data_IF_688537885746
#
_entry.id   IF_688537885746
#
_cell.length_a   1.000
_cell.length_b   1.000
_cell.length_c   1.000
_cell.angle_alpha   90.00
_cell.angle_beta   90.00
_cell.angle_gamma   90.00
#
_symmetry.space_group_name_H-M   'P 1'
#
loop_
_entity.id
_entity.type
_entity.pdbx_description
1 polymer ?
#
# COMPACT_ATOMS: atom_id res chain seq x y z
N UNK A 1 -0.11 -19.80 12.81
CA UNK A 1 -0.78 -19.75 13.82
C UNK A 1 -2.10 -19.80 13.98
N UNK A 2 -2.96 -20.96 13.41
CA UNK A 2 -3.79 -21.02 13.45
C UNK A 2 -4.27 -22.37 13.99
N UNK A 3 -2.91 -23.89 14.77
CA UNK A 3 -3.55 -24.79 15.29
C UNK A 3 -3.67 -23.84 17.16
N UNK A 4 -3.46 -23.33 17.66
CA UNK A 4 -3.62 -22.84 18.89
C UNK A 4 -4.78 -22.50 19.27
N UNK A 5 -5.41 -22.13 18.48
CA UNK A 5 -7.40 -21.66 19.17
C UNK A 5 -7.94 -22.92 18.88
N UNK A 6 -7.40 -23.96 18.55
CA UNK A 6 -8.92 -25.38 18.55
C UNK A 6 -8.34 -25.99 19.45
N UNK A 7 -6.88 -26.03 20.37
CA UNK A 7 -6.70 -26.84 21.32
C UNK A 7 -7.51 -25.84 22.83
N UNK A 8 -8.10 -25.13 22.99
CA UNK A 8 -8.60 -24.36 23.99
C UNK A 8 -9.85 -24.17 24.08
N UNK A 9 -10.74 -24.74 23.23
CA UNK A 9 -12.32 -24.68 23.13
C UNK A 9 -13.16 -26.14 23.42
N UNK A 10 -11.63 -27.25 23.66
CA UNK A 10 -11.78 -28.77 23.80
C UNK A 10 -11.27 -28.70 25.49
N UNK A 11 -11.06 -27.85 26.15
CA UNK A 11 -10.58 -28.37 27.61
C UNK A 11 -11.86 -27.84 28.80
N UNK A 12 -13.19 -27.75 27.89
CA UNK A 12 -14.26 -27.29 28.75
C UNK A 12 -15.11 -28.62 29.92
N UNK A 13 -14.86 -30.31 28.81
CA UNK A 13 -15.85 -30.87 29.52
C UNK A 13 -15.31 -31.93 29.68
N UNK A 14 -14.03 -32.40 30.02
CA UNK A 14 -13.40 -33.88 30.83
C UNK A 14 -12.14 -33.43 31.46
N UNK A 15 -12.65 -33.83 32.82
CA UNK A 15 -11.79 -34.37 33.62
C UNK A 15 -11.54 -35.06 33.72
N UNK A 16 -9.92 -34.93 32.93
CA UNK A 16 -9.01 -36.41 31.84
C UNK A 16 -7.51 -35.23 32.02
N UNK A 17 -7.01 -36.12 33.53
CA UNK A 17 -5.76 -36.61 33.86
C UNK A 17 -4.66 -35.33 33.00
N UNK A 18 -3.80 -34.40 34.05
CA UNK A 18 -2.47 -34.11 33.47
C UNK A 18 -1.32 -34.37 33.01
N UNK A 19 -1.48 -36.20 33.43
CA UNK A 19 -0.19 -36.52 32.70
C UNK A 19 -0.29 -37.07 31.13
N UNK A 20 -1.64 -36.76 30.63
CA UNK A 20 -1.63 -37.04 28.95
C UNK A 20 -1.26 -35.39 28.26
N UNK A 21 -1.93 -34.42 29.17
CA UNK A 21 -1.24 -33.34 28.24
C UNK A 21 0.21 -33.14 28.43
N UNK A 22 1.15 -33.35 29.11
CA UNK A 22 2.29 -33.60 29.62
C UNK A 22 3.23 -34.34 28.80
N UNK A 23 2.94 -35.55 28.01
CA UNK A 23 3.31 -36.65 27.34
C UNK A 23 3.11 -36.18 25.83
N UNK A 24 1.78 -35.34 25.68
CA UNK A 24 1.53 -35.03 24.20
C UNK A 24 2.62 -33.86 24.02
N UNK A 25 2.61 -33.00 24.88
CA UNK A 25 3.65 -31.42 25.00
C UNK A 25 5.31 -32.22 24.89
N UNK A 26 5.74 -33.40 26.08
CA UNK A 26 7.05 -34.14 25.71
C UNK A 26 7.36 -34.66 24.06
N UNK A 27 6.16 -35.30 23.39
CA UNK A 27 6.30 -36.40 22.37
C UNK A 27 6.69 -35.11 21.02
N UNK A 28 5.74 -33.93 21.20
CA UNK A 28 5.54 -32.28 20.02
C UNK A 28 7.31 -31.70 20.53
N UNK A 29 7.88 -31.71 21.37
CA UNK A 29 9.52 -31.27 21.73
C UNK A 29 10.47 -32.15 21.32
N UNK A 30 10.16 -33.16 21.27
CA UNK A 30 11.27 -34.10 20.79
C UNK A 30 10.97 -34.18 19.04
N UNK A 31 10.53 -34.62 18.08
CA UNK A 31 10.01 -34.28 16.72
C UNK A 31 10.56 -32.84 16.38
N UNK A 32 10.27 -31.51 17.38
CA UNK A 32 11.05 -30.38 17.18
C UNK A 32 12.50 -30.44 17.08
N UNK A 33 12.86 -30.69 17.78
CA UNK A 33 14.78 -31.27 18.06
C UNK A 33 14.71 -31.84 16.89
N UNK A 34 14.84 -32.81 16.91
CA UNK A 34 15.01 -33.65 15.73
C UNK A 34 14.62 -33.35 14.38
N UNK A 35 13.76 -32.42 13.76
CA UNK A 35 13.40 -31.58 12.50
C UNK A 35 14.37 -30.78 12.39
N UNK A 36 15.05 -29.96 13.98
CA UNK A 36 16.37 -29.02 13.23
C UNK A 36 17.40 -29.37 13.29
N UNK A 37 17.80 -30.35 13.77
CA UNK A 37 19.13 -31.10 13.32
C UNK A 37 19.18 -31.48 11.80
N UNK A 38 17.96 -32.17 11.57
CA UNK A 38 18.18 -32.72 10.34
C UNK A 38 18.18 -31.08 9.17
N UNK A 39 17.59 -30.32 9.53
CA UNK A 39 17.81 -29.22 8.35
C UNK A 39 19.24 -28.34 8.88
N UNK A 40 19.40 -28.51 9.69
CA UNK A 40 21.22 -27.76 9.87
C UNK A 40 21.65 -28.66 9.68
N UNK A 41 22.24 -30.09 9.17
CA UNK A 41 23.04 -30.91 8.24
C UNK A 41 22.43 -30.83 7.05
N UNK A 42 21.28 -30.93 6.49
CA UNK A 42 21.48 -30.45 5.20
C UNK A 42 21.78 -29.18 4.40
N UNK A 43 21.55 -27.94 5.55
CA UNK A 43 22.80 -26.72 5.49
C UNK A 43 23.52 -26.91 5.20
N UNK A 44 24.47 -27.74 5.94
CA UNK A 44 25.78 -27.97 6.24
C UNK A 44 26.52 -28.80 4.56
N UNK A 45 25.47 -29.74 4.18
CA UNK A 45 25.81 -30.29 3.10
C UNK A 45 25.26 -29.85 1.63
N UNK A 46 24.94 -28.48 1.78
CA UNK A 46 24.30 -27.82 0.73
C UNK A 46 25.50 -27.19 0.25
N UNK A 47 26.25 -26.28 1.72
CA UNK A 47 27.61 -25.80 1.95
C UNK A 47 28.60 -26.78 1.30
N UNK A 48 28.66 -27.56 1.33
CA UNK A 48 29.38 -29.01 0.46
C UNK A 48 29.04 -28.99 -0.47
N UNK A 49 28.62 -27.97 -1.32
CA UNK A 49 28.75 -28.47 -2.78
C UNK A 49 29.91 -28.68 -3.37
N UNK A 50 29.43 -29.71 -4.56
CA UNK A 50 31.18 -30.18 -5.57
C UNK A 50 31.04 -28.41 -6.44
N UNK A 51 32.45 -28.21 -6.79
CA UNK A 51 32.91 -27.56 -7.82
C UNK A 51 32.50 -27.41 -8.79
N UNK A 52 31.89 -28.90 -9.79
CA UNK A 52 30.96 -28.86 -10.46
C UNK A 52 29.62 -27.90 -10.28
N UNK A 53 28.98 -28.28 -9.01
CA UNK A 53 27.66 -27.98 -8.98
C UNK A 53 27.75 -26.52 -8.83
N UNK A 54 28.89 -25.72 -8.38
CA UNK A 54 28.74 -24.38 -8.27
C UNK A 54 29.33 -24.07 -9.70
N UNK A 55 29.97 -24.17 -10.27
CA UNK A 55 30.19 -23.66 -11.74
C UNK A 55 28.83 -23.93 -12.36
N UNK A 56 27.97 -25.48 -12.58
CA UNK A 56 26.75 -25.02 -13.22
C UNK A 56 25.49 -23.82 -12.68
N UNK A 57 25.45 -23.99 -11.48
CA UNK A 57 24.90 -22.87 -10.60
C UNK A 57 25.16 -21.19 -11.25
N UNK A 58 26.64 -20.98 -11.52
CA UNK A 58 27.07 -19.78 -11.87
C UNK A 58 26.87 -19.60 -13.35
N UNK A 59 27.14 -20.45 -14.35
CA UNK A 59 26.19 -20.59 -15.86
C UNK A 59 24.80 -20.30 -15.49
N UNK A 60 24.37 -21.41 -14.98
CA UNK A 60 22.77 -21.03 -15.20
C UNK A 60 22.80 -19.54 -14.77
N UNK A 61 22.87 -18.91 -13.83
CA UNK A 61 22.32 -17.65 -13.77
C UNK A 61 22.76 -16.74 -14.66
N UNK A 62 24.06 -17.00 -15.47
CA UNK A 62 23.96 -15.91 -16.75
C UNK A 62 23.37 -16.27 -17.44
N UNK A 63 22.99 -17.51 -17.68
CA UNK A 63 21.91 -17.90 -18.65
C UNK A 63 21.01 -16.91 -18.92
N UNK A 64 20.24 -17.17 -17.83
CA UNK A 64 18.99 -16.59 -17.18
C UNK A 64 19.05 -14.75 -17.04
N UNK A 65 20.47 -14.26 -16.94
CA UNK A 65 20.80 -13.34 -16.43
C UNK A 65 20.54 -12.71 -15.30
N UNK A 66 20.51 -13.58 -14.33
CA UNK A 66 20.73 -13.24 -12.55
C UNK A 66 22.00 -13.25 -12.34
N UNK A 67 22.12 -12.93 -10.87
CA UNK A 67 23.68 -12.57 -10.64
C UNK A 67 24.13 -13.59 -10.11
N UNK A 68 25.53 -13.56 -10.44
CA UNK A 68 26.06 -15.24 -10.49
C UNK A 68 26.83 -15.00 -9.51
N UNK A 69 27.06 -14.26 -8.74
CA UNK A 69 27.80 -14.60 -7.58
C UNK A 69 26.67 -13.85 -5.98
N UNK A 70 27.06 -14.41 -4.98
CA UNK A 70 26.30 -14.38 -3.83
C UNK A 70 26.36 -12.84 -3.35
N UNK A 71 24.93 -11.97 -3.37
CA UNK A 71 25.39 -10.34 -2.48
C UNK A 71 24.94 -10.83 -1.40
N UNK A 72 25.61 -9.72 -0.53
CA UNK A 72 25.55 -9.09 0.67
C UNK A 72 23.78 -8.77 0.70
N UNK A 73 23.28 -8.77 1.80
CA UNK A 73 22.08 -7.98 2.39
C UNK A 73 21.84 -7.25 1.84
N UNK A 74 23.07 -5.76 1.99
CA UNK A 74 22.68 -4.72 1.07
C UNK A 74 22.63 -4.49 -0.49
N UNK A 75 23.16 -5.38 -0.98
CA UNK A 75 22.95 -5.32 -2.27
C UNK A 75 21.80 -6.26 -2.79
N UNK A 76 21.62 -6.87 -2.22
CA UNK A 76 20.19 -7.78 -2.27
C UNK A 76 19.15 -6.60 -2.58
N UNK A 77 18.79 -5.74 -1.46
CA UNK A 77 18.02 -4.94 -1.37
C UNK A 77 17.77 -3.27 -2.16
N UNK A 78 18.58 -3.54 -2.98
CA UNK A 78 18.93 -2.73 -4.31
C UNK A 78 18.39 -3.63 -5.43
N UNK A 79 18.98 -4.91 -5.56
CA UNK A 79 18.26 -5.55 -7.06
C UNK A 79 16.99 -5.62 -6.58
N UNK A 80 16.20 -5.70 -5.17
CA UNK A 80 14.74 -5.96 -5.07
C UNK A 80 14.36 -4.83 -5.39
N UNK A 81 14.71 -3.50 -4.81
CA UNK A 81 14.14 -2.35 -5.45
C UNK A 81 13.46 -1.80 -6.62
N UNK A 82 14.72 -2.55 -7.34
CA UNK A 82 14.53 -2.07 -9.12
C UNK A 82 14.24 -3.09 -9.70
N UNK A 83 14.20 -4.75 -9.42
CA UNK A 83 12.98 -5.57 -9.39
C UNK A 83 11.28 -5.11 -9.56
N UNK A 84 10.86 -4.70 -8.30
CA UNK A 84 10.04 -4.18 -7.85
C UNK A 84 9.43 -2.88 -8.78
N UNK A 85 7.76 -2.66 -9.13
CA UNK A 85 7.42 -1.44 -9.39
C UNK A 85 7.58 -0.39 -8.32
N UNK A 86 8.44 0.76 -8.60
CA UNK A 86 8.53 1.76 -7.83
C UNK A 86 7.63 2.34 -7.03
N UNK A 87 7.37 2.82 -5.81
CA UNK A 87 6.12 2.79 -5.21
C UNK A 87 5.46 3.99 -5.80
N UNK A 88 5.94 4.76 -6.00
CA UNK A 88 5.60 6.57 -7.03
C UNK A 88 4.89 5.93 -8.63
N UNK A 89 5.46 5.26 -8.89
CA UNK A 89 5.10 5.13 -10.15
C UNK A 89 3.23 4.26 -10.18
N UNK A 90 3.15 3.40 -9.17
CA UNK A 90 2.06 2.60 -9.01
C UNK A 90 0.64 3.11 -8.89
N UNK A 91 -0.26 2.84 -10.29
CA UNK A 91 -1.06 3.40 -10.57
C UNK A 91 -2.51 3.73 -9.60
N UNK A 92 -1.92 2.91 -8.54
CA UNK A 92 -3.29 3.11 -6.98
C UNK A 92 -2.64 4.34 -6.57
N UNK A 93 -0.91 4.86 -6.57
CA UNK A 93 -0.61 6.14 -5.79
C UNK A 93 -0.80 6.97 -6.59
N UNK A 94 -0.41 7.30 -8.37
CA UNK A 94 -0.79 8.14 -9.20
C UNK A 94 -2.01 8.40 -9.41
N UNK A 95 -3.31 7.42 -9.61
CA UNK A 95 -4.51 8.08 -9.87
C UNK A 95 -5.69 7.57 -8.44
N UNK A 96 -5.17 7.96 -7.65
CA UNK A 96 -5.61 7.86 -6.05
C UNK A 96 -6.86 8.92 -5.82
N UNK A 97 -6.58 10.02 -6.81
CA UNK A 97 -7.99 10.88 -6.97
C UNK A 97 -8.44 10.77 -8.44
N UNK A 98 -9.82 10.82 -8.17
CA UNK A 98 -10.35 11.09 -9.86
C UNK A 98 -9.75 12.67 -10.47
N UNK A 99 -9.57 12.60 -11.81
CA UNK A 99 -9.50 13.56 -12.70
C UNK A 99 -11.02 15.09 -12.41
N UNK A 100 -11.00 15.57 -11.03
CA UNK A 100 -11.70 16.44 -10.84
C UNK A 100 -11.41 17.70 -12.32
N UNK A 101 -10.68 18.21 -12.17
CA UNK A 101 -10.87 19.50 -13.68
C UNK A 101 -11.83 19.26 -14.81
N UNK A 102 -11.61 17.87 -15.04
CA UNK A 102 -12.09 17.17 -16.40
C UNK A 102 -13.68 17.26 -16.35
N UNK A 103 -13.93 16.32 -15.24
CA UNK A 103 -15.52 16.05 -14.57
C UNK A 103 -15.79 17.52 -14.74
N UNK A 104 -15.57 18.70 -13.81
CA UNK A 104 -16.12 19.39 -13.75
C UNK A 104 -16.09 20.62 -15.04
N UNK A 105 -15.35 20.55 -16.24
CA UNK A 105 -15.41 21.14 -17.41
C UNK A 105 -16.38 20.57 -18.04
N UNK A 106 -16.56 19.39 -18.02
CA UNK A 106 -17.31 18.35 -18.73
C UNK A 106 -19.02 18.62 -18.71
N UNK A 107 -19.07 18.79 -17.37
CA UNK A 107 -20.33 19.16 -16.91
C UNK A 107 -21.10 20.75 -17.29
N UNK A 108 -19.82 21.47 -17.11
CA UNK A 108 -20.24 22.67 -16.93
C UNK A 108 -20.22 22.88 -18.80
N UNK A 109 -20.26 22.70 -19.64
CA UNK A 109 -20.07 22.33 -20.87
C UNK A 109 -21.49 21.82 -21.13
N UNK A 110 -21.49 20.37 -20.74
CA UNK A 110 -23.04 19.99 -20.86
C UNK A 110 -24.30 20.71 -20.38
N UNK A 111 -24.00 21.63 -19.33
CA UNK A 111 -25.06 22.61 -19.05
C UNK A 111 -24.95 23.88 -19.79
N UNK A 112 -23.87 24.27 -20.67
CA UNK A 112 -23.73 25.25 -21.53
C UNK A 112 -24.42 24.71 -22.80
N UNK A 113 -24.48 23.28 -23.10
CA UNK A 113 -25.12 23.13 -24.18
C UNK A 113 -27.03 22.25 -23.95
N UNK A 114 -27.05 22.54 -22.68
CA UNK A 114 -28.82 22.25 -22.53
C UNK A 114 -28.65 21.33 -22.10
N UNK A 115 -27.84 19.82 -22.54
CA UNK A 115 -27.82 18.55 -22.17
C UNK A 115 -28.26 18.04 -20.59
N UNK A 116 -27.48 19.07 -19.83
CA UNK A 116 -27.11 19.11 -18.26
C UNK A 116 -27.74 20.03 -17.72
N UNK A 117 -28.67 19.68 -16.72
CA UNK A 117 -29.30 20.30 -15.17
C UNK A 117 -28.24 20.51 -14.52
N UNK A 118 -27.95 21.55 -13.99
CA UNK A 118 -26.88 21.80 -12.62
C UNK A 118 -28.13 22.44 -11.51
N UNK A 119 -28.61 21.83 -10.98
CA UNK A 119 -29.39 22.29 -9.73
C UNK A 119 -28.52 23.07 -9.16
N UNK A 120 -27.44 22.63 -8.28
CA UNK A 120 -26.38 22.91 -7.01
C UNK A 120 -25.60 25.07 -7.71
N UNK A 121 -25.59 24.35 -9.30
CA UNK A 121 -25.03 25.97 -9.69
C UNK A 121 -26.43 26.70 -10.18
N UNK A 122 -27.04 26.53 -10.07
CA UNK A 122 -28.40 27.12 -10.36
C UNK A 122 -29.20 27.86 -9.03
N UNK A 123 -28.82 26.79 -7.95
CA UNK A 123 -28.93 27.74 -6.44
C UNK A 123 -28.02 28.73 -6.50
N UNK A 124 -26.43 28.39 -6.44
CA UNK A 124 -25.33 29.65 -6.84
C UNK A 124 -25.53 30.87 -7.28
N UNK A 125 -25.99 30.88 -8.72
CA UNK A 125 -26.20 31.90 -9.45
C UNK A 125 -27.66 33.00 -8.84
N UNK A 126 -28.43 31.92 -8.27
CA UNK A 126 -30.06 32.74 -7.96
C UNK A 126 -29.73 33.28 -6.35
N UNK A 127 -28.76 32.97 -5.92
CA UNK A 127 -27.77 33.50 -4.69
C UNK A 127 -27.20 34.52 -4.57
N UNK A 128 -26.27 34.24 -5.63
CA UNK A 128 -25.24 35.52 -6.31
C UNK A 128 -26.22 37.05 -6.79
N UNK A 129 -27.29 36.55 -7.41
CA UNK A 129 -28.01 37.71 -8.18
C UNK A 129 -28.70 38.63 -6.92
N UNK A 130 -29.09 38.03 -5.78
CA UNK A 130 -29.82 38.19 -4.93
C UNK A 130 -28.70 38.68 -3.89
N UNK A 131 -27.65 38.29 -3.56
CA UNK A 131 -26.71 39.24 -3.10
C UNK A 131 -26.33 40.38 -3.90
N UNK A 132 -26.27 40.94 -5.02
CA UNK A 132 -25.82 42.10 -5.80
C UNK A 132 -27.36 42.99 -5.59
N UNK A 133 -28.49 42.47 -5.73
CA UNK A 133 -29.69 43.51 -5.37
C UNK A 133 -29.30 43.90 -3.97
N UNK A 134 -28.71 43.33 -3.13
CA UNK A 134 -28.55 43.93 -1.55
C UNK A 134 -27.10 44.54 -1.28
N UNK A 135 -26.74 44.64 -2.87
CA UNK A 135 -25.34 45.63 -2.39
C UNK A 135 -23.81 44.50 -1.87
N UNK A 136 -24.02 43.46 -1.87
CA UNK A 136 -23.08 42.96 -1.27
C UNK A 136 -22.68 42.18 -2.36
N UNK A 137 -22.45 42.50 -3.30
CA UNK A 137 -21.62 41.63 -4.40
C UNK A 137 -20.24 41.64 -4.09
N UNK A 138 -19.34 40.42 -4.37
CA UNK A 138 -18.04 40.08 -4.25
C UNK A 138 -17.40 41.60 -5.27
N UNK A 139 -16.53 42.41 -4.38
CA UNK A 139 -15.53 43.41 -4.98
C UNK A 139 -14.68 42.83 -6.38
N UNK A 140 -14.85 43.75 -7.06
CA UNK A 140 -13.58 43.37 -8.47
C UNK A 140 -12.45 43.15 -7.80
N UNK A 141 -11.58 42.27 -8.36
CA UNK A 141 -10.39 42.15 -7.94
C UNK A 141 -9.15 43.20 -7.80
N UNK A 142 -8.73 43.87 -6.76
CA UNK A 142 -7.86 45.22 -6.78
C UNK A 142 -9.04 45.78 -5.89
N UNK A 143 -10.10 46.12 -5.52
CA UNK A 143 -10.53 46.93 -5.50
C UNK A 143 -11.55 46.56 -3.83
N UNK A 144 -10.92 45.82 -3.21
CA UNK A 144 -11.19 45.88 -1.93
C UNK A 144 -11.13 46.40 -1.04
N UNK A 145 -11.41 45.88 0.17
CA UNK A 145 -11.57 47.12 1.43
C UNK A 145 -9.78 48.15 1.83
N UNK A 146 -9.25 47.29 1.44
CA UNK A 146 -7.32 47.92 1.58
C UNK A 146 -7.49 48.86 0.70
N UNK A 147 -7.58 48.59 -0.85
CA UNK A 147 -7.13 49.36 -1.69
C UNK A 147 -8.18 51.21 -1.32
N UNK A 148 -9.32 50.78 -1.21
CA UNK A 148 -10.65 51.88 -0.61
C UNK A 148 -9.90 52.39 0.35
N UNK A 149 -9.37 52.13 1.32
CA UNK A 149 -8.70 52.74 2.61
C UNK A 149 -7.45 53.56 2.00
N UNK A 150 -6.75 52.97 1.15
CA UNK A 150 -5.69 53.29 0.99
C UNK A 150 -5.91 54.59 -0.18
N UNK A 151 -7.03 54.47 -0.78
CA UNK A 151 -7.48 55.66 -1.94
C UNK A 151 -7.75 57.01 -0.90
N UNK A 152 -8.56 56.46 0.33
CA UNK A 152 -8.91 57.47 1.39
C UNK A 152 -8.29 58.78 1.92
N UNK A 153 -7.11 57.67 2.31
CA UNK A 153 -6.01 58.25 3.01
C UNK A 153 -4.20 59.01 2.28
N UNK A 154 -4.75 59.07 0.69
CA UNK A 154 -4.07 59.88 -0.45
C UNK A 154 -4.81 61.04 -1.23
#
# INVERSE_FOLDING_TARGET
MRYIFFAFLLSAHYNCNIYLLACVLAFTSGLRKYSRTIMAHVKTVIKQASVYSRKMDRLSKRIFGEIPYELTARNARVVKAFQAMPYEENEFCIAYFPPHPMLHSLTKLLRLHGLFRDEHQDFIDELLRQRCLRGKAPPKPGEGKRAMMRRKNA
#
